data_IF_178056385140
#
_entry.id   IF_178056385140
#
_cell.length_a   1.000
_cell.length_b   1.000
_cell.length_c   1.000
_cell.angle_alpha   90.00
_cell.angle_beta   90.00
_cell.angle_gamma   90.00
#
_symmetry.space_group_name_H-M   'P 1'
#
loop_
_entity.id
_entity.type
_entity.pdbx_description
1 polymer ?
#
# COMPACT_ATOMS: atom_id res chain seq x y z
N UNK A 1 -12.83 -7.63 -17.43
CA UNK A 1 -12.45 -7.06 -18.02
C UNK A 1 -10.91 -6.28 -16.67
N UNK A 2 -9.80 -7.67 -16.97
CA UNK A 2 -8.92 -7.32 -15.70
C UNK A 2 -7.55 -7.67 -16.50
N UNK A 3 -7.47 -7.40 -17.78
CA UNK A 3 -6.00 -8.29 -18.04
C UNK A 3 -5.31 -7.56 -18.80
N UNK A 4 -4.95 -6.60 -18.51
CA UNK A 4 -4.14 -5.64 -19.08
C UNK A 4 -3.25 -4.76 -17.92
N UNK A 5 -3.95 -3.97 -16.82
CA UNK A 5 -3.24 -3.52 -15.97
C UNK A 5 -1.59 -4.61 -15.30
N UNK A 6 -1.74 -5.85 -15.54
CA UNK A 6 -1.12 -7.00 -14.61
C UNK A 6 0.03 -7.16 -15.94
N UNK A 7 -0.22 -6.93 -17.22
CA UNK A 7 0.74 -7.03 -18.51
C UNK A 7 1.55 -6.01 -18.43
N UNK A 8 1.00 -4.47 -17.89
CA UNK A 8 2.13 -3.14 -18.30
C UNK A 8 2.71 -2.96 -17.02
N UNK A 9 3.01 -4.00 -15.88
CA UNK A 9 4.07 -3.55 -14.56
C UNK A 9 5.14 -4.02 -14.77
N UNK A 10 4.98 -4.96 -16.00
CA UNK A 10 6.36 -6.05 -15.81
C UNK A 10 6.98 -6.14 -17.31
N UNK A 11 7.03 -5.21 -18.35
CA UNK A 11 7.33 -5.10 -19.70
C UNK A 11 8.81 -5.42 -20.07
N UNK A 12 9.76 -5.66 -18.90
CA UNK A 12 11.23 -6.03 -19.06
C UNK A 12 11.05 -7.59 -18.80
N UNK A 13 9.82 -8.38 -18.06
CA UNK A 13 9.88 -9.43 -18.27
C UNK A 13 9.59 -10.01 -19.70
N UNK A 14 9.34 -9.24 -20.65
CA UNK A 14 9.12 -9.71 -21.90
C UNK A 14 10.33 -9.78 -22.81
N UNK A 15 11.41 -8.95 -22.76
CA UNK A 15 12.41 -8.73 -23.42
C UNK A 15 13.65 -9.60 -23.88
N UNK A 16 13.16 -11.15 -23.40
CA UNK A 16 14.51 -11.94 -23.68
C UNK A 16 13.89 -13.09 -23.98
N UNK A 17 13.19 -13.25 -25.12
CA UNK A 17 13.14 -14.31 -26.16
C UNK A 17 13.74 -14.26 -27.39
N UNK A 18 15.08 -14.40 -27.26
CA UNK A 18 15.56 -13.95 -28.33
C UNK A 18 15.98 -15.34 -28.82
N UNK A 19 15.77 -16.22 -29.88
CA UNK A 19 15.45 -17.44 -30.40
C UNK A 19 17.35 -18.38 -30.55
N UNK A 20 18.39 -17.41 -30.62
CA UNK A 20 19.75 -17.22 -30.28
C UNK A 20 20.46 -17.47 -29.45
N UNK A 21 19.83 -17.77 -28.00
CA UNK A 21 20.46 -18.05 -26.88
C UNK A 21 20.40 -19.53 -26.17
N UNK A 22 21.70 -20.11 -25.46
CA UNK A 22 21.79 -21.23 -25.33
C UNK A 22 20.59 -21.59 -24.19
N UNK A 23 20.34 -23.04 -24.37
CA UNK A 23 19.32 -23.81 -23.35
C UNK A 23 19.39 -23.57 -22.32
N UNK A 24 20.57 -23.66 -21.79
CA UNK A 24 20.96 -23.41 -20.55
C UNK A 24 20.57 -21.72 -19.71
N UNK A 25 20.69 -20.91 -20.72
CA UNK A 25 20.36 -19.22 -20.25
C UNK A 25 18.76 -19.33 -20.10
N UNK A 26 18.49 -19.63 -21.53
CA UNK A 26 16.79 -19.57 -21.43
C UNK A 26 16.07 -20.39 -19.93
N UNK A 27 16.54 -21.51 -19.11
CA UNK A 27 16.10 -22.62 -18.16
C UNK A 27 16.31 -21.29 -16.90
N UNK A 28 17.71 -20.96 -17.23
CA UNK A 28 18.08 -20.03 -15.94
C UNK A 28 17.13 -18.76 -15.82
N UNK A 29 17.40 -17.60 -17.23
CA UNK A 29 15.98 -16.94 -17.06
C UNK A 29 14.77 -17.22 -16.72
N UNK A 30 14.15 -18.50 -17.16
CA UNK A 30 12.96 -18.66 -16.92
C UNK A 30 12.66 -19.45 -14.97
N UNK A 31 13.43 -19.60 -14.92
CA UNK A 31 13.66 -19.73 -12.99
C UNK A 31 13.70 -18.23 -12.10
N UNK A 32 14.77 -17.60 -12.79
CA UNK A 32 14.76 -16.16 -12.24
C UNK A 32 13.32 -15.51 -12.41
N UNK A 33 12.76 -15.59 -13.55
CA UNK A 33 11.48 -14.99 -13.67
C UNK A 33 10.10 -15.61 -12.69
N UNK A 34 10.28 -16.95 -12.64
CA UNK A 34 9.36 -18.01 -11.80
C UNK A 34 9.87 -16.86 -10.31
N UNK A 35 10.97 -17.17 -9.84
CA UNK A 35 11.48 -16.77 -8.37
C UNK A 35 10.47 -15.21 -8.52
N UNK A 36 11.30 -14.13 -9.50
CA UNK A 36 10.51 -13.06 -9.46
C UNK A 36 9.35 -12.83 -8.60
N UNK A 37 8.32 -13.89 -9.80
CA UNK A 37 7.20 -13.56 -9.69
C UNK A 37 6.14 -14.38 -8.60
N UNK A 38 6.78 -15.15 -7.98
CA UNK A 38 6.77 -15.59 -6.32
C UNK A 38 6.56 -14.50 -5.25
N UNK A 39 7.81 -13.67 -5.75
CA UNK A 39 8.35 -13.04 -4.52
C UNK A 39 7.81 -11.53 -4.86
N UNK A 40 7.27 -11.05 -5.60
CA UNK A 40 5.73 -10.02 -6.18
C UNK A 40 4.41 -10.39 -5.55
N UNK A 41 4.21 -11.94 -5.54
CA UNK A 41 2.81 -12.51 -4.97
C UNK A 41 3.09 -12.08 -3.89
N UNK A 42 4.20 -12.32 -3.14
CA UNK A 42 4.05 -11.99 -1.49
C UNK A 42 3.82 -10.85 -1.26
N UNK A 43 3.96 -9.68 -2.15
CA UNK A 43 4.24 -7.87 -1.91
C UNK A 43 2.54 -7.50 -1.96
N UNK A 44 1.95 -7.98 -3.38
CA UNK A 44 0.33 -7.92 -3.92
C UNK A 44 -0.13 -8.60 -3.38
N UNK A 45 -0.53 -8.96 -2.21
CA UNK A 45 -1.20 -9.53 -1.64
C UNK A 45 -2.90 -8.91 -1.87
N UNK A 46 -3.94 -10.14 -1.89
CA UNK A 46 -4.97 -9.58 -2.42
C UNK A 46 -6.13 -8.93 -1.30
N UNK A 47 -5.55 -8.54 -0.17
CA UNK A 47 -6.27 -7.59 0.80
C UNK A 47 -7.38 -6.36 0.28
N UNK A 48 -8.34 -6.49 0.67
CA UNK A 48 -9.79 -5.76 -0.10
C UNK A 48 -9.63 -4.62 1.06
N UNK A 49 -8.74 -4.68 2.57
CA UNK A 49 -8.70 -3.53 3.53
C UNK A 49 -7.27 -3.27 3.89
N UNK A 50 -7.23 -2.04 4.08
CA UNK A 50 -5.34 -1.88 4.66
C UNK A 50 -4.82 -2.40 5.64
N UNK A 51 -5.95 -2.59 6.82
CA UNK A 51 -4.92 -3.35 7.72
C UNK A 51 -5.00 -4.84 7.26
N UNK A 52 -5.77 -5.65 7.18
CA UNK A 52 -5.66 -6.95 6.19
C UNK A 52 -4.68 -7.27 5.47
N UNK A 53 -3.93 -5.67 4.28
CA UNK A 53 -3.13 -6.03 3.79
C UNK A 53 -1.53 -5.65 4.58
N UNK A 54 -1.82 -5.00 5.59
CA UNK A 54 -0.47 -4.55 6.68
C UNK A 54 -0.35 -6.00 7.32
N UNK A 55 -1.22 -6.86 7.74
CA UNK A 55 -1.29 -8.07 8.49
C UNK A 55 -0.65 -9.22 7.73
N UNK A 56 -0.91 -9.27 6.33
CA UNK A 56 -0.68 -10.60 5.43
C UNK A 56 0.95 -10.09 5.15
N UNK A 57 1.06 -8.33 5.03
CA UNK A 57 2.45 -8.10 4.58
C UNK A 57 3.84 -8.21 5.87
N UNK A 58 3.08 -8.41 6.88
CA UNK A 58 3.90 -8.83 7.83
C UNK A 58 4.39 -10.15 8.56
N UNK A 59 3.33 -10.82 7.77
CA UNK A 59 3.08 -12.38 7.93
C UNK A 59 4.41 -13.01 6.83
N UNK A 60 4.43 -12.46 6.05
CA UNK A 60 5.02 -13.28 4.73
C UNK A 60 6.53 -12.21 4.57
N UNK A 61 6.48 -11.42 5.18
CA UNK A 61 7.71 -10.66 5.35
C UNK A 61 8.87 -11.49 5.54
N UNK A 62 9.28 -12.55 6.72
CA UNK A 62 10.24 -13.16 6.44
C UNK A 62 10.55 -14.32 5.09
N UNK A 63 9.67 -14.48 4.86
CA UNK A 63 10.08 -15.65 2.96
C UNK A 63 10.14 -14.44 2.43
N UNK A 64 10.12 -13.55 2.33
CA UNK A 64 10.26 -12.31 1.50
C UNK A 64 11.72 -12.03 1.36
N UNK A 65 12.27 -12.01 3.09
CA UNK A 65 13.58 -11.66 2.89
C UNK A 65 14.30 -12.60 2.70
N UNK A 66 14.10 -13.76 2.90
CA UNK A 66 15.12 -15.23 2.30
C UNK A 66 15.06 -15.11 0.55
N UNK A 67 13.93 -14.92 0.04
CA UNK A 67 14.31 -14.68 -1.00
C UNK A 67 15.19 -13.88 -2.21
N UNK A 68 15.77 -12.18 -1.17
CA UNK A 68 15.97 -11.52 -1.94
C UNK A 68 17.37 -12.11 -1.10
N UNK A 69 17.50 -12.36 -0.22
CA UNK A 69 19.28 -13.05 0.12
C UNK A 69 19.42 -13.98 -0.54
N UNK A 70 18.43 -14.82 -0.90
CA UNK A 70 19.36 -15.93 -1.53
C UNK A 70 19.73 -15.28 -3.50
N UNK A 71 18.56 -14.53 -3.58
CA UNK A 71 18.93 -13.81 -4.86
C UNK A 71 20.58 -13.09 -4.49
N UNK A 72 20.09 -11.95 -3.61
CA UNK A 72 21.80 -11.77 -3.31
C UNK A 72 23.32 -12.37 -3.16
N UNK A 73 22.77 -13.30 -2.94
CA UNK A 73 24.24 -14.50 -2.75
C UNK A 73 24.28 -15.04 -4.06
N UNK A 74 23.01 -15.16 -4.86
CA UNK A 74 23.59 -15.93 -6.04
C UNK A 74 23.86 -14.76 -7.17
N UNK A 75 23.70 -13.51 -7.35
CA UNK A 75 24.18 -12.44 -8.08
C UNK A 75 24.98 -12.34 -7.78
N UNK A 76 26.09 -12.10 -6.56
CA UNK A 76 27.00 -11.92 -5.84
C UNK A 76 28.00 -13.29 -6.21
N UNK A 77 27.74 -13.96 -6.12
CA UNK A 77 28.64 -15.47 -6.71
C UNK A 77 28.69 -15.17 -8.24
N UNK A 78 27.59 -15.07 -9.41
CA UNK A 78 27.70 -15.24 -10.67
C UNK A 78 28.57 -13.72 -10.90
N UNK A 79 28.45 -12.81 -10.36
CA UNK A 79 29.30 -11.61 -10.48
C UNK A 79 30.95 -11.54 -10.49
N UNK A 80 31.53 -12.67 -9.14
CA UNK A 80 32.84 -13.10 -8.76
C UNK A 80 33.29 -13.70 -10.12
N UNK A 81 32.17 -14.95 -10.11
CA UNK A 81 32.46 -15.84 -10.90
C UNK A 81 32.69 -15.66 -12.30
N UNK A 82 32.18 -14.72 -13.08
CA UNK A 82 32.44 -13.56 -14.39
C UNK A 82 33.57 -13.18 -13.98
N UNK A 83 33.88 -12.34 -13.14
CA UNK A 83 35.74 -11.59 -13.41
C UNK A 83 36.81 -12.68 -13.09
N UNK A 84 36.18 -13.79 -12.20
CA UNK A 84 37.54 -14.54 -12.50
C UNK A 84 37.83 -15.59 -14.10
N UNK A 85 36.48 -15.91 -14.76
CA UNK A 85 36.56 -16.23 -16.04
C UNK A 85 37.06 -15.12 -16.84
N UNK A 86 36.73 -13.77 -16.68
CA UNK A 86 37.51 -12.98 -17.39
C UNK A 86 38.83 -12.64 -17.22
N UNK A 87 39.28 -12.96 -16.32
CA UNK A 87 40.94 -12.36 -15.95
C UNK A 87 41.57 -13.47 -15.91
N UNK A 88 40.73 -14.82 -16.48
CA UNK A 88 41.39 -16.31 -16.52
C UNK A 88 41.38 -16.16 -17.90
N UNK A 89 41.14 -15.72 -19.11
CA UNK A 89 41.15 -15.31 -20.76
C UNK A 89 42.02 -14.22 -20.93
N UNK A 90 42.51 -13.58 -19.49
CA UNK A 90 43.17 -12.57 -19.82
C UNK A 90 45.14 -12.43 -19.29
N UNK A 91 45.16 -14.20 -18.80
CA UNK A 91 46.79 -14.70 -18.83
C UNK A 91 47.50 -15.64 -19.98
N UNK A 92 46.32 -15.66 -21.04
CA UNK A 92 47.32 -16.66 -21.81
C UNK A 92 47.66 -15.41 -22.84
N UNK A 93 47.67 -14.52 -23.15
CA UNK A 93 48.17 -13.95 -23.97
C UNK A 93 49.12 -12.33 -23.43
N UNK A 94 50.45 -12.79 -22.70
CA UNK A 94 51.38 -12.27 -22.83
C UNK A 94 53.10 -13.19 -21.65
N UNK A 95 53.62 -13.11 -23.45
CA UNK A 95 55.00 -12.97 -23.01
C UNK A 95 56.02 -14.25 -22.72
N UNK A 96 56.42 -14.80 -23.34
CA UNK A 96 57.48 -15.93 -23.49
C UNK A 96 59.20 -15.39 -23.10
N UNK A 97 59.03 -16.43 -22.28
CA UNK A 97 60.95 -16.46 -21.48
C UNK A 97 61.95 -15.80 -21.12
N UNK A 98 62.44 -16.04 -19.87
CA UNK A 98 63.01 -17.03 -19.59
C UNK A 98 63.97 -17.07 -18.15
N UNK A 99 64.46 -18.09 -17.88
CA UNK A 99 64.25 -19.32 -16.96
C UNK A 99 64.51 -19.12 -15.57
N UNK A 100 63.98 -20.35 -14.71
CA UNK A 100 64.82 -21.29 -13.68
C UNK A 100 64.77 -20.90 -12.46
N UNK A 101 64.10 -22.17 -11.50
CA UNK A 101 64.32 -22.98 -10.59
C UNK A 101 63.41 -22.92 -9.86
N UNK A 102 62.56 -23.86 -9.30
CA UNK A 102 63.04 -25.14 -9.43
C UNK A 102 61.98 -26.35 -8.86
N UNK A 103 61.60 -27.01 -9.81
CA UNK A 103 60.21 -28.52 -9.21
C UNK A 103 60.30 -28.50 -7.76
N UNK A 104 59.30 -28.79 -7.15
CA UNK A 104 58.86 -30.84 -6.46
C UNK A 104 57.50 -30.45 -5.95
N UNK A 105 56.88 -31.51 -6.22
CA UNK A 105 55.41 -31.79 -5.81
C UNK A 105 55.31 -32.71 -5.45
N UNK A 106 54.17 -32.92 -4.19
CA UNK A 106 53.80 -33.95 -3.75
C UNK A 106 52.39 -33.24 -2.92
N UNK A 107 51.07 -33.74 -3.77
CA UNK A 107 50.02 -33.82 -2.90
C UNK A 107 50.11 -35.42 -1.83
N UNK A 108 49.59 -34.90 -0.34
CA UNK A 108 49.52 -35.85 0.12
C UNK A 108 48.27 -36.14 0.67
N UNK A 109 47.16 -37.09 0.35
CA UNK A 109 45.90 -37.61 0.66
C UNK A 109 46.45 -38.19 1.73
N UNK A 110 45.99 -37.96 2.66
CA UNK A 110 46.38 -39.20 4.10
C UNK A 110 44.43 -39.51 4.32
N UNK A 111 44.12 -40.61 3.94
CA UNK A 111 42.76 -41.23 4.79
C UNK A 111 42.45 -41.08 5.58
N UNK A 112 41.56 -41.12 7.01
CA UNK A 112 41.57 -41.82 8.00
C UNK A 112 39.60 -42.08 8.35
N UNK A 113 39.13 -42.79 7.84
CA UNK A 113 37.92 -43.04 7.85
C UNK A 113 38.44 -44.36 9.16
N UNK A 114 37.08 -44.27 9.93
CA UNK A 114 36.73 -45.31 11.02
C UNK A 114 35.19 -44.92 11.24
N UNK A 115 34.59 -45.65 10.66
CA UNK A 115 33.20 -45.88 10.42
C UNK A 115 32.98 -46.53 12.34
N UNK A 116 31.40 -46.05 12.54
CA UNK A 116 30.82 -47.22 13.31
C UNK A 116 31.56 -47.83 14.75
N UNK A 117 30.97 -46.93 16.42
CA UNK A 117 30.00 -47.64 16.39
C UNK A 117 29.13 -46.90 17.78
N UNK A 118 27.96 -47.35 17.91
CA UNK A 118 26.64 -46.31 18.44
C UNK A 118 26.54 -47.03 19.49
N UNK A 119 26.90 -46.39 21.20
CA UNK A 119 26.19 -46.07 21.95
C UNK A 119 25.30 -45.29 22.62
N UNK A 120 24.16 -44.70 23.19
CA UNK A 120 23.65 -44.22 23.31
C UNK A 120 23.70 -44.62 25.20
N UNK A 121 24.42 -43.23 26.17
CA UNK A 121 24.25 -43.66 27.03
C UNK A 121 23.70 -42.25 27.68
N UNK A 122 23.12 -41.40 28.03
CA UNK A 122 22.10 -40.36 29.04
C UNK A 122 23.21 -40.43 30.23
N UNK A 123 23.84 -39.55 30.71
CA UNK A 123 24.14 -38.79 31.90
C UNK A 123 22.99 -37.87 32.41
N UNK A 124 21.89 -38.00 32.84
CA UNK A 124 21.13 -37.14 34.00
C UNK A 124 22.50 -36.93 35.15
N UNK A 125 23.37 -35.91 35.02
CA UNK A 125 23.70 -35.05 35.96
C UNK A 125 23.45 -33.20 35.94
N UNK A 126 22.10 -32.67 36.37
CA UNK A 126 21.87 -31.62 36.94
C UNK A 126 23.73 -30.73 37.38
N UNK A 127 24.20 -29.95 36.62
CA UNK A 127 24.90 -28.51 37.24
C UNK A 127 24.64 -27.72 36.42
N UNK A 128 23.96 -26.72 37.30
CA UNK A 128 23.75 -25.21 36.79
C UNK A 128 25.06 -24.57 36.78
N UNK A 129 25.36 -24.32 35.26
CA UNK A 129 26.12 -22.85 35.32
C UNK A 129 26.04 -21.81 33.73
N UNK A 130 24.94 -21.53 33.30
CA UNK A 130 25.03 -21.01 32.31
C UNK A 130 23.77 -20.17 32.03
N UNK A 131 23.02 -19.72 33.05
CA UNK A 131 21.87 -19.08 33.03
C UNK A 131 21.91 -17.61 33.43
N UNK A 132 23.62 -17.39 33.67
CA UNK A 132 23.65 -15.84 34.31
C UNK A 132 23.89 -14.93 33.25
N UNK A 133 23.75 -14.82 32.32
CA UNK A 133 23.62 -14.17 30.81
C UNK A 133 22.85 -14.01 30.07
N UNK A 134 21.57 -14.81 29.98
CA UNK A 134 20.80 -13.81 29.23
C UNK A 134 19.14 -13.86 29.66
N UNK A 135 19.18 -13.85 31.19
CA UNK A 135 18.29 -13.01 31.93
C UNK A 135 18.41 -11.62 31.63
N UNK A 136 19.43 -10.77 31.23
CA UNK A 136 19.72 -9.99 31.37
C UNK A 136 19.10 -9.08 29.97
N UNK A 137 19.21 -9.67 28.73
CA UNK A 137 18.68 -9.13 27.43
C UNK A 137 16.93 -10.01 28.02
N UNK A 138 16.70 -10.57 28.05
CA UNK A 138 15.30 -10.64 28.54
C UNK A 138 14.67 -9.86 28.82
N UNK A 139 14.96 -9.17 30.07
CA UNK A 139 15.07 -8.49 30.83
C UNK A 139 14.67 -7.03 30.00
N UNK A 140 15.56 -6.73 29.07
CA UNK A 140 15.71 -5.73 28.32
C UNK A 140 14.41 -5.33 27.52
N UNK A 141 14.55 -6.83 26.48
CA UNK A 141 13.07 -6.90 25.58
C UNK A 141 12.35 -6.45 25.91
N UNK A 142 11.65 -7.37 27.89
CA UNK A 142 10.46 -7.41 28.33
C UNK A 142 9.82 -5.74 28.30
N UNK A 143 11.17 -5.02 28.80
CA UNK A 143 10.85 -3.77 29.49
C UNK A 143 10.56 -2.81 27.81
N UNK A 144 11.35 -3.27 26.74
CA UNK A 144 10.96 -2.38 25.58
C UNK A 144 9.15 -2.35 25.48
N UNK A 145 9.22 -4.05 25.30
CA UNK A 145 7.66 -4.70 24.59
C UNK A 145 6.54 -3.92 25.70
N UNK A 146 7.10 -3.63 26.85
CA UNK A 146 6.35 -3.07 27.98
C UNK A 146 5.50 -1.78 27.80
N UNK A 147 6.90 -0.98 27.48
CA UNK A 147 6.81 0.61 26.52
C UNK A 147 5.89 0.56 25.53
N UNK A 148 6.09 -0.38 24.53
CA UNK A 148 5.79 -0.32 22.89
C UNK A 148 4.11 -0.33 23.74
N UNK A 149 3.98 -1.26 24.49
CA UNK A 149 2.42 -1.16 25.12
C UNK A 149 1.43 -0.56 25.54
N UNK A 150 2.39 0.36 26.41
CA UNK A 150 1.70 1.23 27.18
C UNK A 150 1.46 2.65 25.45
N UNK A 151 2.32 3.01 25.06
CA UNK A 151 2.47 4.04 23.67
C UNK A 151 1.58 4.06 22.48
N UNK A 152 1.22 2.53 22.54
CA UNK A 152 0.23 1.63 21.58
C UNK A 152 -1.21 2.18 22.13
N UNK A 153 -1.36 1.64 23.63
CA UNK A 153 -2.55 2.30 24.00
C UNK A 153 -2.82 3.85 24.31
N UNK A 154 -1.74 4.33 24.68
CA UNK A 154 -1.84 5.86 24.95
C UNK A 154 -2.32 6.69 23.02
N UNK A 155 -1.58 5.91 21.98
CA UNK A 155 -2.37 6.51 20.82
C UNK A 155 -3.48 6.33 20.31
N UNK A 156 -3.91 4.69 21.08
CA UNK A 156 -5.60 3.96 21.08
C UNK A 156 -6.36 5.09 21.33
N UNK A 157 -6.03 5.38 22.34
CA UNK A 157 -6.79 6.28 23.26
C UNK A 157 -6.86 7.99 22.67
N UNK A 158 -6.15 8.15 22.31
CA UNK A 158 -6.23 9.59 21.09
C UNK A 158 -6.95 9.29 19.96
N UNK A 159 -6.77 8.24 19.74
CA UNK A 159 -7.54 8.05 18.38
C UNK A 159 -8.99 7.94 18.49
N UNK A 160 -9.76 7.41 19.66
CA UNK A 160 -11.11 7.17 20.90
C UNK A 160 -11.37 8.90 21.00
N UNK A 161 -10.41 9.51 21.48
CA UNK A 161 -10.85 10.85 21.67
C UNK A 161 -11.15 12.09 20.32
N UNK A 162 -10.25 11.77 19.67
CA UNK A 162 -10.52 12.58 17.77
C UNK A 162 -11.63 12.17 17.34
N UNK A 163 -11.95 10.96 17.45
CA UNK A 163 -13.28 9.98 16.58
C UNK A 163 -14.54 10.31 17.33
N UNK A 164 -14.35 10.81 18.65
CA UNK A 164 -15.89 11.21 19.28
C UNK A 164 -15.56 13.16 18.94
N UNK A 165 -14.22 13.53 19.04
CA UNK A 165 -14.45 14.70 18.65
C UNK A 165 -15.38 15.47 17.37
N UNK A 166 -14.59 14.39 15.91
CA UNK A 166 -14.95 14.56 14.48
C UNK A 166 -16.82 13.64 14.82
N UNK A 167 -17.35 13.13 15.88
CA UNK A 167 -18.51 12.77 15.78
C UNK A 167 -19.52 13.65 16.29
N UNK A 168 -19.02 14.43 17.10
CA UNK A 168 -19.99 15.75 17.58
C UNK A 168 -19.71 17.04 16.65
N UNK A 169 -18.49 17.39 15.97
CA UNK A 169 -18.73 18.25 14.62
C UNK A 169 -19.76 17.88 13.79
N UNK A 170 -19.74 16.57 13.33
CA UNK A 170 -20.70 15.94 12.89
C UNK A 170 -22.27 16.23 12.97
N UNK A 171 -22.40 16.06 14.18
CA UNK A 171 -24.11 16.64 14.94
C UNK A 171 -23.89 17.74 14.78
N UNK A 172 -23.26 18.59 15.46
CA UNK A 172 -23.29 20.08 15.42
C UNK A 172 -23.73 20.63 13.86
N UNK A 173 -23.25 20.06 12.79
CA UNK A 173 -22.99 20.40 11.66
C UNK A 173 -24.28 20.35 11.05
N UNK A 174 -24.99 18.71 11.24
CA UNK A 174 -25.89 18.26 10.87
C UNK A 174 -27.09 18.97 11.64
N UNK A 175 -27.38 19.33 12.80
CA UNK A 175 -28.16 20.36 13.54
C UNK A 175 -28.54 21.65 13.07
N UNK A 176 -27.42 22.43 12.44
CA UNK A 176 -27.34 23.56 11.81
C UNK A 176 -27.91 23.80 10.51
N UNK A 177 -27.46 22.28 9.50
CA UNK A 177 -28.52 22.31 8.20
C UNK A 177 -29.46 22.02 8.31
N UNK A 178 -30.07 21.24 9.52
CA UNK A 178 -32.02 20.87 9.80
C UNK A 178 -32.26 22.51 10.12
N UNK A 179 -32.19 22.97 10.81
CA UNK A 179 -32.04 24.48 11.67
C UNK A 179 -32.44 25.72 9.95
N UNK A 180 -31.25 25.22 9.33
CA UNK A 180 -31.42 25.94 8.11
C UNK A 180 -32.37 25.79 6.80
N UNK A 181 -32.48 24.20 6.81
CA UNK A 181 -33.59 24.03 5.85
C UNK A 181 -34.76 23.94 6.37
N UNK A 182 -35.52 24.15 7.47
CA UNK A 182 -36.17 24.76 8.36
C UNK A 182 -36.89 26.14 8.24
N UNK A 183 -35.97 26.85 8.02
CA UNK A 183 -35.87 28.48 7.98
C UNK A 183 -35.97 28.22 6.25
N UNK A 184 -35.34 27.99 5.15
CA UNK A 184 -35.42 27.94 4.08
C UNK A 184 -36.83 27.44 3.45
N UNK A 185 -37.30 26.54 4.32
CA UNK A 185 -38.76 26.00 3.91
C UNK A 185 -39.88 27.34 4.49
N UNK A 186 -39.65 27.41 5.48
CA UNK A 186 -40.31 28.98 6.29
C UNK A 186 -40.33 30.26 4.92
N UNK A 187 -39.14 30.27 4.88
CA UNK A 187 -39.13 31.83 3.57
C UNK A 187 -39.67 31.30 2.25
N UNK A 188 -40.10 29.76 1.69
CA UNK A 188 -39.94 29.76 0.56
C UNK A 188 -41.85 30.16 0.82
N UNK A 189 -42.68 29.08 2.02
CA UNK A 189 -43.97 29.42 2.46
C UNK A 189 -44.32 30.76 2.52
N UNK A 190 -43.50 31.90 3.17
CA UNK A 190 -43.49 33.59 2.92
C UNK A 190 -43.68 33.46 1.72
N UNK A 191 -42.62 33.72 0.98
CA UNK A 191 -42.86 34.25 -0.56
C UNK A 191 -44.04 33.67 -1.41
N UNK A 192 -44.61 31.97 -1.09
CA UNK A 192 -45.61 31.94 -2.10
C UNK A 192 -46.78 32.76 -1.39
N UNK A 193 -47.27 32.59 -0.08
CA UNK A 193 -48.25 33.45 0.52
C UNK A 193 -48.25 35.20 -0.14
N UNK A 194 -47.06 35.51 -0.03
CA UNK A 194 -46.87 36.85 -0.65
C UNK A 194 -46.63 36.77 -2.12
N UNK A 195 -46.89 36.34 -3.12
CA UNK A 195 -47.24 36.05 -4.50
C UNK A 195 -48.27 36.05 -4.74
N UNK A 196 -48.65 35.14 -4.11
CA UNK A 196 -50.65 35.22 -4.35
C UNK A 196 -51.25 36.12 -3.67
N UNK A 197 -50.69 36.97 -2.85
CA UNK A 197 -51.36 38.35 -2.14
C UNK A 197 -51.14 39.19 -2.82
N UNK A 198 -49.82 39.59 -3.40
CA UNK A 198 -49.81 40.68 -4.56
C UNK A 198 -50.85 40.55 -5.65
N UNK A 199 -50.82 39.12 -6.13
CA UNK A 199 -51.93 38.62 -7.16
C UNK A 199 -53.10 39.11 -7.00
N UNK A 200 -53.74 38.95 -5.57
CA UNK A 200 -55.16 39.70 -5.16
C UNK A 200 -54.95 41.14 -5.25
N UNK A 201 -53.88 41.37 -4.49
CA UNK A 201 -53.99 42.88 -4.39
C UNK A 201 -53.99 43.43 -6.12
N UNK A 202 -53.35 42.81 -6.60
CA UNK A 202 -53.47 43.68 -8.07
C UNK A 202 -54.48 43.00 -8.81
N UNK A 203 -55.18 42.35 -8.44
CA UNK A 203 -56.92 42.23 -8.98
C UNK A 203 -57.74 43.59 -8.61
N UNK A 204 -57.42 44.68 -9.03
CA UNK A 204 -57.89 45.95 -9.22
C UNK A 204 -60.18 45.48 -9.15
N UNK A 205 -60.63 45.83 -8.54
CA UNK A 205 -61.71 46.04 -9.15
C UNK A 205 -62.19 46.57 -9.95
N UNK A 206 -63.20 46.16 -10.75
CA UNK A 206 -63.29 46.58 -12.40
C UNK A 206 -63.96 48.23 -11.85
N UNK A 207 -63.23 49.20 -12.55
CA UNK A 207 -63.72 50.57 -11.92
C UNK A 207 -64.56 51.13 -13.32
N UNK A 208 -65.60 49.97 -13.80
CA UNK A 208 -66.54 50.21 -14.87
C UNK A 208 -67.36 50.88 -14.52
N UNK A 209 -67.93 51.52 -13.79
CA UNK A 209 -69.36 52.17 -13.42
C UNK A 209 -68.87 53.23 -12.88
N UNK A 210 -67.54 54.47 -12.77
CA UNK A 210 -67.59 55.65 -13.00
C UNK A 210 -67.60 56.08 -13.80
N UNK A 211 -67.07 56.11 -15.02
CA UNK A 211 -66.54 56.44 -16.53
C UNK A 211 -67.83 56.37 -17.27
N UNK A 212 -68.64 55.26 -17.07
CA UNK A 212 -70.08 55.64 -17.84
C UNK A 212 -71.53 57.15 -17.58
N UNK A 213 -71.13 57.10 -16.46
CA UNK A 213 -71.68 58.50 -15.76
C UNK A 213 -71.34 59.27 -16.12
N UNK A 214 -69.99 60.21 -16.37
CA UNK A 214 -69.50 60.87 -17.33
C UNK A 214 -69.78 61.47 -18.67
N UNK A 215 -69.93 60.28 -19.19
CA UNK A 215 -69.92 60.02 -20.63
C UNK A 215 -71.52 60.59 -21.22
N UNK A 216 -72.57 60.20 -19.69
CA UNK A 216 -73.63 60.70 -20.45
C UNK A 216 -74.23 61.80 -20.25
N UNK A 217 -73.63 62.62 -19.03
CA UNK A 217 -73.45 64.06 -19.28
C UNK A 217 -73.36 64.96 -19.95
N UNK A 218 -71.98 64.33 -20.57
CA UNK A 218 -71.27 65.74 -21.81
C UNK A 218 -71.87 65.08 -23.14
N UNK A 219 -72.46 64.02 -23.59
CA UNK A 219 -73.81 63.78 -24.74
C UNK A 219 -74.90 64.07 -25.11
N UNK A 220 -75.77 64.90 -23.67
CA UNK A 220 -77.25 65.49 -23.91
C UNK A 220 -76.88 66.90 -23.52
N UNK A 221 -75.80 67.57 -23.67
CA UNK A 221 -75.57 68.94 -24.04
C UNK A 221 -76.32 70.15 -24.90
N UNK A 222 -76.11 68.40 -26.46
CA UNK A 222 -75.97 69.60 -27.64
C UNK A 222 -76.93 69.26 -28.93
N UNK A 223 -78.07 69.72 -28.67
CA UNK A 223 -78.86 69.60 -29.31
C UNK A 223 -80.18 70.47 -29.43
N UNK A 224 -79.71 72.18 -29.65
CA UNK A 224 -80.92 73.09 -29.56
C UNK A 224 -80.59 73.40 -31.25
N UNK A 225 -81.64 73.88 -32.26
CA UNK A 225 -82.29 74.27 -33.23
C UNK A 225 -81.58 73.20 -34.95
#
# INVERSE_FOLDING_TARGET
MVREEEKSRWWWFESHKSSKHSQWLQSTLAELDAKTKAMLKLLNGNADSFAQRAETYYKKRPELISFVEDFYRAHRSLAVNFDHLKSSDHYESRSAKVPQQSMESVCDSNSHFEDADSEIEDPLQDDASAADCKEDETWQLEQERLKLIEETDALRKQLLDKDEEKREVIRQLSLTLETLKDENLSLKRRLAHHSLKQRTVLEFKPLNKFFGKLFYIMCDGNKVL
#
